data_IF_600581641748
#
_entry.id   IF_600581641748
#
_cell.length_a   1.000
_cell.length_b   1.000
_cell.length_c   1.000
_cell.angle_alpha   90.00
_cell.angle_beta   90.00
_cell.angle_gamma   90.00
#
_symmetry.space_group_name_H-M   'P 1'
#
loop_
_entity.id
_entity.type
_entity.pdbx_description
1 polymer ?
#
# COMPACT_ATOMS: atom_id res chain seq x y z
N UNK A 1 13.06 -33.81 -52.38
CA UNK A 1 13.74 -32.37 -51.46
C UNK A 1 13.20 -31.57 -51.25
N UNK A 2 11.91 -30.85 -51.71
CA UNK A 2 10.92 -29.61 -51.50
C UNK A 2 9.78 -30.47 -50.69
N UNK A 3 9.56 -31.57 -50.25
CA UNK A 3 8.80 -32.11 -49.18
C UNK A 3 9.48 -31.93 -47.68
N UNK A 4 10.49 -31.73 -47.53
CA UNK A 4 11.74 -31.96 -46.89
C UNK A 4 11.91 -30.15 -45.95
N UNK A 5 12.04 -29.72 -47.16
CA UNK A 5 12.28 -27.79 -46.59
C UNK A 5 10.93 -27.51 -46.32
N UNK A 6 9.54 -27.90 -46.54
CA UNK A 6 8.32 -27.25 -46.38
C UNK A 6 7.97 -27.80 -44.87
N UNK A 7 8.70 -29.26 -44.19
CA UNK A 7 8.37 -29.51 -42.65
C UNK A 7 9.34 -28.28 -42.13
N UNK A 8 10.44 -28.38 -42.05
CA UNK A 8 11.31 -27.54 -41.35
C UNK A 8 10.69 -25.66 -41.54
N UNK A 9 10.02 -25.30 -42.33
CA UNK A 9 9.42 -23.99 -42.44
C UNK A 9 8.53 -24.25 -41.41
N UNK A 10 7.55 -25.21 -41.44
CA UNK A 10 6.68 -25.22 -40.52
C UNK A 10 6.30 -25.65 -39.32
N UNK A 11 7.66 -26.33 -38.77
CA UNK A 11 8.22 -26.21 -37.45
C UNK A 11 9.04 -25.07 -36.88
N UNK A 12 9.48 -23.92 -37.65
CA UNK A 12 9.73 -22.81 -37.49
C UNK A 12 8.88 -21.74 -36.62
N UNK A 13 7.62 -21.83 -37.98
CA UNK A 13 6.72 -20.82 -37.83
C UNK A 13 5.74 -20.93 -36.61
N UNK A 14 5.98 -22.40 -36.64
CA UNK A 14 4.90 -23.39 -34.76
C UNK A 14 5.76 -22.70 -33.77
N UNK A 15 7.35 -22.65 -33.81
CA UNK A 15 8.28 -23.06 -32.58
C UNK A 15 8.24 -20.84 -32.06
N UNK A 16 7.68 -20.13 -33.23
CA UNK A 16 7.52 -18.30 -33.55
C UNK A 16 6.54 -18.30 -32.49
N UNK A 17 5.46 -18.91 -32.31
CA UNK A 17 3.98 -18.62 -31.57
C UNK A 17 4.29 -18.60 -30.66
N UNK A 18 5.13 -19.42 -29.72
CA UNK A 18 5.27 -19.46 -28.68
C UNK A 18 6.01 -18.26 -27.82
N UNK A 19 5.18 -17.46 -27.81
CA UNK A 19 5.32 -15.60 -27.58
C UNK A 19 4.48 -15.73 -25.74
N UNK A 20 5.29 -16.04 -24.68
CA UNK A 20 4.80 -16.22 -23.83
C UNK A 20 4.01 -14.78 -23.08
N UNK A 21 3.18 -14.92 -23.49
CA UNK A 21 1.99 -13.87 -22.77
C UNK A 21 2.90 -13.50 -21.43
N UNK A 22 3.41 -12.81 -21.21
CA UNK A 22 3.72 -12.06 -19.71
C UNK A 22 2.62 -11.59 -18.97
N UNK A 23 2.06 -12.50 -18.62
CA UNK A 23 0.85 -12.28 -17.72
C UNK A 23 1.27 -11.06 -16.81
N UNK A 24 0.70 -9.88 -16.55
CA UNK A 24 0.93 -9.14 -15.84
C UNK A 24 0.53 -9.30 -14.15
N UNK A 25 1.80 -9.23 -13.54
CA UNK A 25 1.88 -9.23 -11.86
C UNK A 25 0.63 -8.58 -11.64
N UNK A 26 -0.70 -8.99 -10.95
CA UNK A 26 -1.76 -8.27 -10.28
C UNK A 26 -1.25 -8.37 -8.38
N UNK A 27 -0.93 -7.41 -8.23
CA UNK A 27 -0.52 -6.87 -7.19
C UNK A 27 -1.93 -6.59 -6.36
N UNK A 28 -2.46 -7.30 -4.87
CA UNK A 28 -3.35 -6.76 -4.08
C UNK A 28 -3.44 -5.70 -3.21
N UNK A 29 -3.72 -4.67 -3.48
CA UNK A 29 -3.35 -3.17 -2.54
C UNK A 29 -5.11 -3.38 -1.94
N UNK A 30 -4.68 -3.37 -0.09
CA UNK A 30 -6.06 -3.44 0.72
C UNK A 30 -5.78 -1.96 1.72
N UNK A 31 -6.90 -1.27 2.03
CA UNK A 31 -7.44 -0.35 3.03
C UNK A 31 -8.88 -0.21 3.69
N UNK A 32 -8.78 0.59 4.63
CA UNK A 32 -9.60 0.60 5.15
C UNK A 32 -10.79 1.94 4.61
N UNK A 33 -10.79 2.76 3.99
CA UNK A 33 -10.80 3.84 3.76
C UNK A 33 -11.43 3.84 2.49
N UNK A 34 -12.79 4.70 2.42
CA UNK A 34 -13.91 4.57 1.18
C UNK A 34 -13.26 4.82 -0.07
N UNK A 35 -13.63 4.07 -1.30
CA UNK A 35 -12.96 4.55 -2.33
C UNK A 35 -13.94 5.20 -3.26
N UNK A 36 -15.15 5.22 -3.00
CA UNK A 36 -15.44 6.27 -3.71
C UNK A 36 -15.40 7.45 -3.42
N UNK A 37 -15.85 8.24 -4.83
CA UNK A 37 -15.73 9.70 -4.57
C UNK A 37 -17.06 10.49 -3.53
N UNK A 38 -16.36 11.69 -2.99
CA UNK A 38 -17.17 12.46 -2.23
C UNK A 38 -18.15 13.49 -2.98
N UNK A 39 -19.06 14.54 -2.51
CA UNK A 39 -20.14 14.71 -3.04
C UNK A 39 -19.22 15.74 -4.22
N UNK A 40 -18.10 15.94 -4.08
CA UNK A 40 -17.42 17.31 -4.52
C UNK A 40 -16.65 17.23 -5.37
N UNK A 41 -16.79 16.03 -5.80
CA UNK A 41 -15.52 14.88 -6.31
C UNK A 41 -14.26 14.29 -6.06
N UNK A 42 -13.78 14.71 -4.59
CA UNK A 42 -12.02 14.45 -4.45
C UNK A 42 -13.00 13.12 -3.51
N UNK A 43 -11.53 12.32 -3.14
CA UNK A 43 -11.48 10.76 -2.98
C UNK A 43 -11.30 11.24 -1.48
N UNK A 44 -11.01 10.19 -1.07
CA UNK A 44 -10.11 10.25 0.54
C UNK A 44 -8.94 10.29 0.25
N UNK A 45 -8.00 11.02 0.75
CA UNK A 45 -6.43 11.50 0.36
C UNK A 45 -5.46 9.93 0.49
N UNK A 46 -6.09 8.79 1.59
CA UNK A 46 -5.70 7.60 1.71
C UNK A 46 -5.86 6.72 0.83
N UNK A 47 -6.98 6.64 0.54
CA UNK A 47 -7.26 6.20 -1.26
C UNK A 47 -6.70 6.39 -1.90
N UNK A 48 -6.63 8.18 -2.11
CA UNK A 48 -6.43 8.04 -3.69
C UNK A 48 -4.82 8.61 -3.81
N UNK A 49 -3.98 8.07 -2.64
CA UNK A 49 -2.30 7.70 -2.23
C UNK A 49 -2.15 6.13 -2.98
N UNK A 50 -3.12 5.18 -2.60
CA UNK A 50 -2.83 3.95 -3.09
C UNK A 50 -3.24 3.79 -4.82
N UNK A 51 -4.19 5.08 -5.46
CA UNK A 51 -4.83 5.20 -6.72
C UNK A 51 -3.47 5.89 -7.36
N UNK A 52 -3.12 7.00 -6.88
CA UNK A 52 -1.56 7.14 -7.36
C UNK A 52 -0.45 6.21 -7.84
N UNK A 53 -0.39 5.45 -6.71
CA UNK A 53 0.75 4.68 -6.97
C UNK A 53 0.32 3.44 -8.26
N UNK A 54 -0.95 2.97 -8.16
CA UNK A 54 -1.65 2.14 -9.10
C UNK A 54 -1.70 2.82 -10.83
N UNK A 55 -1.80 4.35 -10.60
CA UNK A 55 -1.67 5.09 -11.85
C UNK A 55 -0.69 5.34 -12.66
N UNK A 56 0.91 5.63 -11.61
CA UNK A 56 1.97 5.72 -12.25
C UNK A 56 2.38 4.48 -12.84
N UNK A 57 2.21 3.23 -11.79
CA UNK A 57 2.91 2.12 -12.26
C UNK A 57 1.89 2.22 -13.54
N UNK A 58 0.53 1.92 -13.78
CA UNK A 58 -0.01 2.02 -15.37
C UNK A 58 0.58 2.95 -16.43
N UNK A 59 1.30 3.50 -16.04
CA UNK A 59 2.00 4.81 -16.85
C UNK A 59 2.82 4.72 -17.14
N UNK A 60 3.88 4.21 -15.96
CA UNK A 60 5.34 3.46 -16.79
C UNK A 60 5.16 2.40 -17.67
N UNK A 61 4.01 1.75 -17.65
CA UNK A 61 3.82 0.30 -18.42
C UNK A 61 4.72 -0.39 -18.55
N UNK A 62 4.87 -1.03 -16.66
CA UNK A 62 5.11 -2.23 -16.11
C UNK A 62 4.52 -3.06 -16.56
N UNK A 63 4.71 -4.54 -16.40
CA UNK A 63 3.77 -5.71 -16.29
C UNK A 63 3.52 -6.19 -14.89
N UNK A 64 3.14 -4.98 -14.47
CA UNK A 64 2.44 -5.12 -12.86
C UNK A 64 1.12 -4.29 -13.17
N UNK A 65 -0.18 -4.90 -12.73
CA UNK A 65 -1.48 -4.25 -12.28
C UNK A 65 -1.55 -4.09 -10.26
N UNK A 66 -2.27 -3.16 -10.18
CA UNK A 66 -2.45 -2.72 -8.90
C UNK A 66 -4.02 -3.10 -8.53
N UNK A 67 -4.95 -3.90 -8.29
CA UNK A 67 -5.83 -4.63 -7.93
C UNK A 67 -6.48 -3.43 -6.41
N UNK A 68 -7.20 -1.97 -6.15
CA UNK A 68 -7.43 -1.71 -5.42
C UNK A 68 -8.73 -2.73 -4.64
N UNK A 69 -8.40 -2.64 -3.12
CA UNK A 69 -9.58 -3.38 -2.26
C UNK A 69 -9.93 -2.44 -1.24
N UNK A 70 -10.38 -1.18 -1.19
CA UNK A 70 -11.22 0.10 -0.48
C UNK A 70 -12.29 -0.78 0.65
N UNK A 71 -12.64 0.23 1.38
CA UNK A 71 -13.67 -0.06 2.72
C UNK A 71 -13.39 -1.34 3.06
N UNK A 72 -12.31 -1.75 3.58
CA UNK A 72 -12.50 -3.44 4.03
C UNK A 72 -13.16 -4.10 3.57
N UNK A 73 -12.77 -4.31 2.15
CA UNK A 73 -13.46 -5.00 1.51
C UNK A 73 -12.80 -6.24 1.34
N UNK A 74 -11.19 -6.22 1.55
CA UNK A 74 -10.46 -7.68 1.47
C UNK A 74 -9.90 -7.95 2.84
N UNK A 75 -9.49 -7.08 3.81
CA UNK A 75 -8.97 -7.66 5.19
C UNK A 75 -9.61 -5.98 5.99
N UNK A 76 -9.74 -6.39 7.59
CA UNK A 76 -10.39 -5.53 8.28
C UNK A 76 -8.91 -5.04 8.50
N UNK A 77 -9.00 -3.83 9.57
CA UNK A 77 -8.50 -2.23 9.85
C UNK A 77 -7.52 -3.07 10.22
N UNK A 78 -7.55 -4.01 11.00
CA UNK A 78 -6.52 -4.54 12.29
C UNK A 78 -5.72 -5.97 12.37
N UNK A 79 -6.01 -6.32 10.63
CA UNK A 79 -5.86 -7.57 10.33
C UNK A 79 -5.00 -7.66 8.94
N UNK A 80 -4.72 -6.46 8.76
CA UNK A 80 -3.83 -6.34 7.27
C UNK A 80 -2.57 -6.77 7.82
N UNK A 81 -1.78 -6.33 8.55
CA UNK A 81 0.21 -7.15 9.06
C UNK A 81 0.07 -8.56 8.79
N UNK A 82 -0.35 -9.22 8.78
CA UNK A 82 -0.47 -10.73 9.12
C UNK A 82 -0.13 -11.19 7.50
N UNK A 83 -1.35 -10.70 7.13
CA UNK A 83 -1.61 -11.39 5.16
C UNK A 83 -0.47 -10.78 4.50
N UNK A 84 0.03 -9.57 4.83
CA UNK A 84 1.44 -8.95 4.47
C UNK A 84 2.57 -9.60 4.65
N UNK A 85 2.78 -9.75 5.63
CA UNK A 85 3.84 -10.60 6.33
C UNK A 85 3.94 -12.13 5.91
N UNK A 86 3.41 -12.26 5.65
CA UNK A 86 2.89 -14.10 4.82
C UNK A 86 2.64 -13.96 3.45
N UNK A 87 2.91 -13.24 2.27
CA UNK A 87 2.66 -12.85 1.23
C UNK A 87 1.32 -13.77 1.00
N UNK A 88 0.14 -12.76 1.23
CA UNK A 88 -1.44 -12.72 1.08
C UNK A 88 -1.77 -11.86 0.53
N UNK A 89 -1.04 -10.60 1.01
CA UNK A 89 -1.40 -9.29 0.71
C UNK A 89 0.22 -8.78 0.18
N UNK A 90 -0.59 -8.09 -0.99
CA UNK A 90 1.42 -7.90 -1.36
C UNK A 90 1.15 -6.40 -1.11
N UNK A 91 0.25 -5.17 -0.94
CA UNK A 91 0.45 -3.74 -0.50
C UNK A 91 -0.83 -3.17 0.76
N UNK A 92 -0.78 -2.60 1.40
CA UNK A 92 -1.51 -1.88 2.05
C UNK A 92 -1.28 -0.97 2.80
N UNK A 93 -2.37 0.42 3.07
CA UNK A 93 -2.49 1.54 3.36
C UNK A 93 -3.20 1.65 4.62
N UNK A 94 -2.47 1.91 5.70
CA UNK A 94 -3.24 1.47 7.20
C UNK A 94 -2.56 2.34 8.12
N UNK A 95 -3.08 2.85 9.56
CA UNK A 95 -2.22 3.42 10.64
C UNK A 95 -1.08 2.06 11.14
N UNK A 96 -0.01 2.37 11.50
CA UNK A 96 0.92 1.40 11.66
C UNK A 96 0.69 0.69 13.10
N UNK A 97 0.26 1.65 14.29
CA UNK A 97 -0.19 1.08 14.91
C UNK A 97 -1.26 0.18 15.51
N UNK A 98 -2.00 -0.04 14.63
CA UNK A 98 -2.80 -1.35 14.16
C UNK A 98 -2.61 -2.94 14.28
N UNK A 99 -0.62 -2.49 13.84
CA UNK A 99 0.34 -3.46 13.93
C UNK A 99 0.80 -3.87 15.49
N UNK A 100 0.75 -2.95 16.42
CA UNK A 100 1.37 -2.46 17.46
C UNK A 100 0.95 -4.33 18.37
N UNK A 101 0.28 -4.60 18.04
CA UNK A 101 -0.20 -6.37 18.75
C UNK A 101 1.09 -7.05 18.32
N UNK A 102 1.81 -7.08 17.16
CA UNK A 102 3.19 -7.59 17.08
C UNK A 102 4.30 -7.16 17.29
N UNK A 103 4.09 -5.69 16.77
CA UNK A 103 5.51 -4.94 17.43
C UNK A 103 4.89 -3.36 17.93
N UNK A 104 4.89 -3.60 19.59
CA UNK A 104 4.53 -2.32 20.60
C UNK A 104 5.27 -1.09 20.31
N UNK A 105 6.65 -1.11 19.46
CA UNK A 105 7.34 0.11 18.73
C UNK A 105 6.42 0.76 17.95
N UNK A 106 5.38 0.06 17.23
CA UNK A 106 4.52 0.90 16.07
C UNK A 106 3.65 1.87 17.04
N UNK A 107 3.57 1.63 18.36
CA UNK A 107 2.53 2.39 18.89
C UNK A 107 2.48 3.86 18.79
N UNK A 108 4.43 4.20 19.08
CA UNK A 108 5.47 5.31 19.26
C UNK A 108 4.77 6.17 18.08
N UNK A 109 4.51 5.76 16.92
CA UNK A 109 3.98 6.59 15.68
C UNK A 109 2.12 7.43 16.10
N UNK A 110 1.73 7.05 16.82
CA UNK A 110 -0.05 7.39 16.97
C UNK A 110 0.16 7.92 18.45
N UNK A 111 1.14 8.51 18.83
CA UNK A 111 1.23 9.09 20.30
C UNK A 111 0.86 10.59 19.93
N UNK A 112 -0.12 10.94 20.92
CA UNK A 112 -0.36 12.38 20.63
C UNK A 112 0.80 13.64 20.98
N UNK A 113 1.40 14.54 20.26
CA UNK A 113 2.12 15.45 20.44
C UNK A 113 3.73 15.07 19.82
N UNK A 114 3.71 13.54 19.20
CA UNK A 114 4.97 12.98 18.90
C UNK A 114 5.34 14.27 17.23
N UNK A 115 4.05 14.87 16.60
CA UNK A 115 3.95 15.33 15.60
C UNK A 115 3.71 16.05 15.78
N UNK A 116 3.89 17.65 15.36
CA UNK A 116 2.87 19.16 15.81
C UNK A 116 2.84 19.99 14.68
N UNK A 117 3.11 19.19 12.88
CA UNK A 117 2.64 19.62 12.08
C UNK A 117 3.41 19.30 10.63
N UNK A 118 2.87 19.16 9.57
CA UNK A 118 3.34 18.48 8.26
C UNK A 118 4.93 18.80 8.36
N UNK A 119 5.82 20.04 8.67
CA UNK A 119 7.13 19.88 8.56
C UNK A 119 7.86 19.28 9.32
N UNK A 120 7.16 19.34 10.45
CA UNK A 120 7.68 18.47 11.60
C UNK A 120 7.63 16.91 11.18
N UNK A 121 6.31 16.70 10.60
CA UNK A 121 6.38 14.68 10.13
C UNK A 121 7.58 14.66 8.82
N UNK A 122 7.52 15.56 8.05
CA UNK A 122 8.90 15.80 7.03
C UNK A 122 10.05 15.15 8.06
N UNK A 123 10.80 15.96 8.93
CA UNK A 123 11.79 15.78 9.78
C UNK A 123 11.72 14.70 10.68
N UNK A 124 10.54 13.93 11.30
CA UNK A 124 10.07 12.75 12.15
C UNK A 124 10.66 11.83 11.59
N UNK A 125 10.04 11.80 9.83
CA UNK A 125 10.15 10.63 9.20
C UNK A 125 11.74 10.41 9.13
N UNK A 126 12.59 11.30 9.25
CA UNK A 126 14.16 10.86 9.25
C UNK A 126 15.04 10.72 10.71
N UNK A 127 13.97 10.57 11.36
CA UNK A 127 14.37 10.54 12.82
C UNK A 127 14.99 9.43 13.27
N UNK A 128 15.82 8.91 14.40
CA UNK A 128 16.47 7.71 14.58
C UNK A 128 15.27 6.58 14.87
N UNK A 129 13.90 7.40 15.54
CA UNK A 129 13.03 6.41 16.07
C UNK A 129 12.50 5.65 14.98
N UNK A 130 12.31 6.52 13.63
CA UNK A 130 11.33 6.04 12.42
C UNK A 130 12.06 5.66 11.15
N UNK A 131 13.81 5.64 11.09
CA UNK A 131 14.79 4.92 10.47
C UNK A 131 14.78 3.24 11.30
N UNK A 132 14.54 3.20 13.02
CA UNK A 132 14.37 1.67 14.01
C UNK A 132 13.15 1.42 13.62
N UNK A 133 11.86 1.78 13.72
CA UNK A 133 10.87 1.29 13.20
C UNK A 133 10.87 0.71 11.54
N UNK A 134 11.21 1.47 10.85
CA UNK A 134 11.39 0.86 9.03
C UNK A 134 12.07 0.09 9.23
N UNK A 135 13.05 -0.14 10.19
CA UNK A 135 14.02 -1.64 9.90
C UNK A 135 12.99 -2.87 10.74
N UNK A 136 12.31 -2.58 11.59
CA UNK A 136 11.46 -3.58 12.27
C UNK A 136 10.42 -4.10 10.85
N UNK A 137 10.33 -3.39 10.34
CA UNK A 137 8.97 -3.61 9.33
C UNK A 137 9.51 -4.00 8.58
N UNK A 138 10.90 -3.83 7.88
CA UNK A 138 12.01 -4.99 6.83
C UNK A 138 12.72 -5.97 7.01
N UNK A 139 12.45 -6.36 8.43
CA UNK A 139 12.91 -7.68 9.17
C UNK A 139 11.92 -8.20 8.83
N UNK A 140 10.29 -8.06 8.76
CA UNK A 140 9.57 -8.54 8.73
C UNK A 140 9.02 -9.01 7.10
N UNK A 141 10.47 -8.58 6.43
CA UNK A 141 9.50 -8.77 5.17
C UNK A 141 8.37 -7.57 4.25
N UNK A 142 8.57 -6.76 4.88
CA UNK A 142 7.42 -5.67 4.55
C UNK A 142 8.45 -4.38 4.10
N UNK A 143 8.35 -3.86 2.70
CA UNK A 143 9.16 -2.04 2.72
C UNK A 143 7.59 -1.15 2.40
N UNK A 144 8.32 0.05 3.33
CA UNK A 144 7.65 1.41 3.08
C UNK A 144 7.45 1.89 2.49
N UNK A 145 6.99 2.04 1.04
CA UNK A 145 7.08 2.55 0.33
C UNK A 145 6.71 4.64 0.06
N UNK A 146 5.97 4.61 1.59
CA UNK A 146 5.28 6.13 1.24
C UNK A 146 4.56 6.46 3.27
N UNK A 147 5.31 7.63 3.69
CA UNK A 147 5.05 7.44 4.88
C UNK A 147 3.47 8.86 4.30
N UNK A 148 2.75 9.29 5.21
CA UNK A 148 1.38 9.73 5.46
C UNK A 148 0.98 10.25 6.72
N UNK A 149 0.94 11.71 7.05
CA UNK A 149 0.28 12.57 8.22
C UNK A 149 -0.42 12.71 8.31
N UNK A 150 -1.35 12.46 9.27
CA UNK A 150 -3.03 13.42 8.87
C UNK A 150 -3.10 13.85 10.69
N UNK A 151 -3.90 14.83 10.49
CA UNK A 151 -3.87 15.30 12.10
C UNK A 151 -5.42 14.64 12.97
N UNK A 152 -4.41 14.28 14.36
CA UNK A 152 -5.92 13.49 14.99
C UNK A 152 -6.71 14.90 15.48
N UNK A 153 -7.89 14.76 15.99
CA UNK A 153 -9.22 15.23 16.81
C UNK A 153 -9.40 14.35 17.71
N UNK A 154 -10.03 15.40 18.59
CA UNK A 154 -11.14 14.63 19.41
C UNK A 154 -12.46 15.15 19.67
N UNK A 155 -13.43 14.58 20.28
CA UNK A 155 -14.72 14.85 19.95
C UNK A 155 -15.46 14.12 21.07
N UNK A 156 -16.06 14.94 21.60
CA UNK A 156 -16.63 14.65 22.93
C UNK A 156 -18.09 14.96 22.95
N UNK A 157 -18.97 13.97 23.01
CA UNK A 157 -20.29 13.40 22.74
C UNK A 157 -21.50 15.06 23.65
N UNK A 158 -20.39 15.39 24.94
CA UNK A 158 -21.63 16.25 25.95
C UNK A 158 -20.92 17.24 27.03
N UNK A 159 -19.30 17.37 26.61
CA UNK A 159 -18.50 18.45 26.65
C UNK A 159 -17.64 18.97 25.82
N UNK A 160 -18.05 19.96 25.81
CA UNK A 160 -16.75 20.60 25.32
C UNK A 160 -14.94 20.87 25.87
N UNK A 161 -13.82 19.79 25.10
CA UNK A 161 -12.62 20.11 25.85
C UNK A 161 -12.47 20.86 25.09
N UNK A 162 -11.69 22.07 26.06
CA UNK A 162 -11.06 23.53 26.18
C UNK A 162 -9.65 23.29 26.32
N UNK A 163 -9.32 22.51 27.68
CA UNK A 163 -7.97 22.24 28.23
C UNK A 163 -7.64 21.19 28.89
N UNK A 164 -6.72 20.32 28.71
CA UNK A 164 -6.21 18.92 29.17
C UNK A 164 -6.31 19.76 30.79
N UNK A 165 -6.51 18.94 31.63
CA UNK A 165 -6.96 18.47 33.09
C UNK A 165 -5.68 17.87 33.85
#
# INVERSE_FOLDING_TARGET
MFKKISLYITAIALALTMVSSAYAVTLKASHQWPGTARADGSYDPRHEMVQIIADEMKKANVDVDVRIYPAKSLYKPKEQWKPMTTGQLDMSAFPLGYAAKFHPEFDATLMPGTVKNHKHALKFNKSPMMVEIKKIINDAGVIVLSDAWLGGGFASKSKCIRNPR
#
